data_IF_422228328766
#
_entry.id   IF_422228328766
#
_cell.length_a   1.000
_cell.length_b   1.000
_cell.length_c   1.000
_cell.angle_alpha   90.00
_cell.angle_beta   90.00
_cell.angle_gamma   90.00
#
_symmetry.space_group_name_H-M   'P 1'
#
loop_
_entity.id
_entity.type
_entity.pdbx_description
1 polymer ?
#
# COMPACT_ATOMS: atom_id res chain seq x y z
N UNK A 1 -19.88 11.40 9.13
CA UNK A 1 -18.40 10.95 10.26
C UNK A 1 -17.75 9.72 9.63
N UNK A 2 -16.56 9.92 9.24
CA UNK A 2 -15.37 10.42 9.87
C UNK A 2 -14.14 10.41 8.53
N UNK A 3 -13.39 11.23 8.38
CA UNK A 3 -11.93 11.67 8.39
C UNK A 3 -11.37 11.02 7.18
N UNK A 4 -11.76 11.69 5.89
CA UNK A 4 -10.31 11.61 5.11
C UNK A 4 -9.23 12.21 5.55
N UNK A 5 -8.32 11.50 6.17
CA UNK A 5 -7.12 12.09 6.51
C UNK A 5 -6.16 11.01 6.39
N UNK A 6 -6.02 10.52 5.66
CA UNK A 6 -5.11 8.88 5.33
C UNK A 6 -3.40 9.38 4.99
N UNK A 7 -2.91 10.07 4.80
CA UNK A 7 -1.25 10.56 4.81
C UNK A 7 -0.68 10.40 5.78
N UNK A 8 -0.39 10.69 6.44
CA UNK A 8 -0.42 11.10 8.21
C UNK A 8 -0.21 9.50 9.11
N UNK A 9 -1.13 8.44 9.08
CA UNK A 9 -1.48 7.44 9.64
C UNK A 9 -0.07 6.64 9.07
N UNK A 10 -0.01 6.33 7.59
CA UNK A 10 0.79 5.87 6.43
C UNK A 10 2.66 6.38 7.10
N UNK A 11 2.45 7.60 7.05
CA UNK A 11 3.86 7.92 7.28
C UNK A 11 4.14 7.38 9.10
N UNK A 12 3.47 7.84 10.04
CA UNK A 12 3.66 6.94 11.29
C UNK A 12 4.05 5.40 11.23
N UNK A 13 3.26 4.91 10.59
CA UNK A 13 3.21 3.27 10.33
C UNK A 13 4.38 3.05 9.21
N UNK A 14 4.90 3.65 8.81
CA UNK A 14 5.93 3.42 8.07
C UNK A 14 7.04 4.29 9.05
N UNK A 15 7.23 4.35 10.04
CA UNK A 15 8.42 4.73 10.96
C UNK A 15 9.89 4.80 10.23
N UNK A 16 10.12 5.85 9.01
CA UNK A 16 11.38 6.16 8.57
C UNK A 16 11.62 4.67 7.79
N UNK A 17 10.51 3.55 7.87
CA UNK A 17 11.30 2.59 6.49
C UNK A 17 10.44 3.07 4.79
N UNK A 18 11.67 2.82 4.32
CA UNK A 18 11.22 2.95 2.70
C UNK A 18 9.73 1.98 2.17
N UNK A 19 10.02 1.10 2.81
CA UNK A 19 8.87 -0.10 2.64
C UNK A 19 8.13 -0.75 3.48
N UNK A 20 6.47 -1.00 2.95
CA UNK A 20 5.78 -1.30 4.05
C UNK A 20 5.21 -2.42 3.74
N UNK A 21 4.73 -3.41 4.73
CA UNK A 21 3.84 -4.80 4.05
C UNK A 21 2.32 -4.44 3.55
N UNK A 22 1.85 -5.65 2.73
CA UNK A 22 0.56 -5.60 2.39
C UNK A 22 -0.53 -5.75 3.43
N UNK A 23 -0.08 -5.62 4.69
CA UNK A 23 -0.94 -5.65 5.41
C UNK A 23 -1.24 -4.00 6.17
N UNK A 24 0.25 -3.43 5.98
CA UNK A 24 -0.06 -1.98 6.29
C UNK A 24 -0.90 -1.21 4.64
N UNK A 25 -0.81 -1.63 3.84
CA UNK A 25 -1.83 -1.18 2.50
C UNK A 25 -3.11 -1.29 2.99
N UNK A 26 -3.18 -2.55 3.23
CA UNK A 26 -4.67 -2.59 3.63
C UNK A 26 -5.12 -1.63 4.68
N UNK A 27 -4.59 -1.66 5.74
CA UNK A 27 -4.77 -0.51 6.46
C UNK A 27 -5.44 0.77 6.30
N UNK A 28 -4.65 1.21 4.91
CA UNK A 28 -4.20 2.33 4.69
C UNK A 28 -5.14 2.71 3.71
N UNK A 29 -5.56 1.55 2.70
CA UNK A 29 -6.51 1.52 1.66
C UNK A 29 -8.38 1.10 1.90
N UNK A 30 -8.12 1.29 3.61
CA UNK A 30 -9.11 0.18 4.57
C UNK A 30 -9.83 -0.69 3.42
N UNK A 31 -9.09 -1.77 3.10
CA UNK A 31 -9.40 -2.86 2.36
C UNK A 31 -8.63 -4.06 3.00
N UNK A 32 -9.13 -5.38 2.97
CA UNK A 32 -8.78 -6.33 3.48
C UNK A 32 -7.31 -6.92 3.11
N UNK A 33 -6.05 -7.65 3.59
CA UNK A 33 -4.89 -7.49 2.82
C UNK A 33 -5.48 -8.93 1.89
N UNK A 34 -6.56 -9.66 2.13
CA UNK A 34 -6.60 -10.84 1.35
C UNK A 34 -7.19 -9.95 -0.13
N UNK A 35 -7.79 -8.91 0.17
CA UNK A 35 -8.57 -8.12 -1.53
C UNK A 35 -7.17 -7.42 -2.18
N UNK A 36 -6.04 -6.81 -1.27
CA UNK A 36 -4.59 -6.19 -2.13
C UNK A 36 -4.28 -7.73 -2.47
N UNK A 37 -4.31 -8.84 -2.11
CA UNK A 37 -3.64 -9.98 -2.53
C UNK A 37 -3.77 -10.53 -4.03
N UNK A 38 -5.48 -10.58 -3.81
CA UNK A 38 -6.34 -10.89 -4.95
C UNK A 38 -6.48 -10.30 -6.29
N UNK A 39 -6.12 -8.68 -6.06
CA UNK A 39 -5.96 -7.80 -6.71
C UNK A 39 -4.63 -7.54 -7.53
N UNK A 40 -3.28 -8.01 -6.87
CA UNK A 40 -1.75 -7.92 -7.17
C UNK A 40 -2.16 -9.49 -8.30
N UNK A 41 -2.74 -10.37 -7.25
CA UNK A 41 -2.97 -11.67 -8.55
C UNK A 41 -3.33 -11.73 -9.97
N UNK A 42 -4.37 -10.96 -9.52
CA UNK A 42 -5.60 -10.84 -10.96
C UNK A 42 -4.65 -9.73 -12.08
N UNK A 43 -4.35 -8.48 -11.35
CA UNK A 43 -3.55 -7.83 -12.47
C UNK A 43 -2.10 -7.58 -12.86
N UNK A 44 -1.26 -8.29 -11.72
CA UNK A 44 0.15 -8.42 -11.77
C UNK A 44 0.32 -7.03 -11.04
N UNK A 45 -0.19 -6.21 -11.07
CA UNK A 45 -0.11 -4.65 -10.06
C UNK A 45 -0.66 -4.47 -9.13
N UNK A 46 -0.60 -3.96 -7.81
CA UNK A 46 -1.76 -3.37 -7.21
C UNK A 46 -1.65 -1.42 -7.74
N UNK A 47 -2.87 -1.19 -8.26
CA UNK A 47 -2.40 0.37 -9.10
C UNK A 47 -1.07 0.55 -9.35
N UNK A 48 -0.91 -0.27 -10.26
CA UNK A 48 0.58 0.67 -11.27
C UNK A 48 1.77 0.23 -9.61
N UNK A 49 1.38 0.24 -9.12
CA UNK A 49 2.59 -0.55 -8.01
C UNK A 49 3.13 -1.89 -8.08
N UNK A 50 4.17 -1.57 -8.31
CA UNK A 50 4.64 -3.13 -8.15
C UNK A 50 5.84 -3.37 -6.88
N UNK A 51 5.06 -4.22 -6.23
CA UNK A 51 5.94 -4.46 -5.16
C UNK A 51 7.11 -5.51 -5.19
N UNK A 52 7.96 -4.91 -4.38
CA UNK A 52 9.77 -6.18 -4.28
C UNK A 52 9.49 -7.23 -3.33
N UNK A 53 9.39 -8.31 -3.95
CA UNK A 53 9.82 -9.26 -3.51
C UNK A 53 10.93 -9.76 -2.47
N UNK A 54 10.56 -9.84 -1.00
CA UNK A 54 11.61 -10.18 -0.14
C UNK A 54 11.19 -11.53 0.85
N UNK A 55 11.92 -12.58 0.09
CA UNK A 55 11.71 -13.75 0.65
C UNK A 55 9.81 -14.51 0.43
N UNK A 56 9.47 -14.75 1.65
CA UNK A 56 8.04 -14.76 1.49
C UNK A 56 7.11 -13.13 1.87
N UNK A 57 7.25 -12.16 2.10
CA UNK A 57 7.34 -11.16 2.55
C UNK A 57 6.61 -10.37 1.16
N UNK A 58 6.02 -9.55 0.79
CA UNK A 58 5.76 -8.27 -0.45
C UNK A 58 5.69 -7.10 0.29
N UNK A 59 7.12 -6.72 0.11
CA UNK A 59 7.35 -5.03 0.16
C UNK A 59 6.90 -4.13 -0.45
N UNK A 60 6.17 -2.92 -0.44
CA UNK A 60 5.64 -2.29 -1.35
C UNK A 60 6.19 -0.91 -0.82
N UNK A 61 6.84 0.10 -1.66
CA UNK A 61 7.30 0.87 -1.65
C UNK A 61 6.01 2.04 -0.95
N UNK A 62 6.69 2.84 -0.21
CA UNK A 62 6.02 3.92 0.75
C UNK A 62 5.68 5.31 -0.33
N UNK A 63 6.59 5.65 -1.05
CA UNK A 63 6.45 6.49 -2.00
C UNK A 63 5.91 6.51 -3.49
N UNK A 64 5.92 5.34 -4.06
CA UNK A 64 4.11 4.58 -4.27
C UNK A 64 2.90 4.57 -4.19
N UNK A 65 3.03 4.10 -2.35
CA UNK A 65 1.48 4.28 -1.89
C UNK A 65 1.64 5.42 -1.57
N UNK A 66 2.01 6.55 -1.43
CA UNK A 66 1.67 7.98 -0.91
C UNK A 66 0.96 8.70 -2.31
N UNK A 67 1.80 8.80 -3.89
CA UNK A 67 1.32 8.48 -4.58
C UNK A 67 0.22 8.01 -5.63
N UNK A 68 -0.30 6.62 -4.92
CA UNK A 68 -1.65 5.83 -4.76
C UNK A 68 -2.86 7.13 -4.22
N UNK A 69 -1.96 7.49 -2.95
CA UNK A 69 -3.42 7.56 -2.31
C UNK A 69 -3.67 9.13 -2.59
N UNK A 70 -2.54 10.23 -3.12
CA UNK A 70 -2.39 11.47 -3.69
C UNK A 70 -3.12 11.25 -5.12
N UNK A 71 -3.89 10.45 -5.40
CA UNK A 71 -4.69 10.38 -6.96
C UNK A 71 -4.17 10.13 -7.90
N UNK A 72 -2.87 9.98 -7.94
CA UNK A 72 -1.60 9.49 -8.91
C UNK A 72 -1.66 8.31 -9.17
N UNK A 73 -2.74 7.62 -10.08
CA UNK A 73 -2.65 6.34 -11.07
C UNK A 73 -2.04 6.69 -11.99
N UNK A 74 -0.59 6.99 -12.66
CA UNK A 74 0.11 6.96 -13.56
C UNK A 74 -0.68 5.62 -14.86
#
# INVERSE_FOLDING_TARGET
>A
MNHQNIPHQLAELASHRDFIQTAEIALVTNHKPQTVRKAYCLTGEYFGIRPKKLGNRLLWPVADVARLLNGGAA
#
